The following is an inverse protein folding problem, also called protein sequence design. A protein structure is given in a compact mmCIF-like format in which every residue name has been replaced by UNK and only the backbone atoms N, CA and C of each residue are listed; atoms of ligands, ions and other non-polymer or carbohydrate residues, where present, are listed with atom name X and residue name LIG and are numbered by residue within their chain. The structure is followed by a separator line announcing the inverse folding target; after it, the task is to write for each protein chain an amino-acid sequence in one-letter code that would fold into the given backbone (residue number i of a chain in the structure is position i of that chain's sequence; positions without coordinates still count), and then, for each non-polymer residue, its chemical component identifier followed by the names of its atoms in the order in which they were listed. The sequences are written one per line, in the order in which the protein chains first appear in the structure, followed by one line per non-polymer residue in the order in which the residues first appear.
data_IF_280356296855
#
_entry.id   IF_280356296855
#
_cell.length_a   1.000
_cell.length_b   1.000
_cell.length_c   1.000
_cell.angle_alpha   90.00
_cell.angle_beta   90.00
_cell.angle_gamma   90.00
#
_symmetry.space_group_name_H-M   'P 1'
#
loop_
_entity.id
_entity.type
_entity.pdbx_description
1 polymer ?
#
# COMPACT_ATOMS: atom_id res chain seq x y z
N UNK A 1 -4.74 13.82 -12.40
CA UNK A 1 -5.38 13.37 -11.05
C UNK A 1 -4.53 13.03 -9.88
N UNK A 2 -4.99 13.55 -8.84
CA UNK A 2 -4.45 13.72 -7.61
C UNK A 2 -4.11 12.57 -7.16
N UNK A 3 -2.56 12.19 -7.40
CA UNK A 3 -1.99 11.08 -6.36
C UNK A 3 -2.03 10.79 -5.23
N UNK A 4 -3.11 11.36 -4.22
CA UNK A 4 -3.33 11.29 -2.92
C UNK A 4 -4.45 9.64 -2.33
N UNK A 5 -3.82 8.56 -2.87
CA UNK A 5 -4.72 7.70 -2.07
C UNK A 5 -5.21 7.02 -0.67
N UNK A 6 -3.97 7.32 -0.25
CA UNK A 6 -3.84 7.30 1.17
C UNK A 6 -4.41 8.69 1.62
N UNK A 7 -5.77 8.33 1.90
CA UNK A 7 -6.50 9.20 2.66
C UNK A 7 -6.67 8.56 4.02
N UNK A 8 -5.66 9.26 4.69
CA UNK A 8 -5.53 8.30 6.67
C UNK A 8 -4.35 7.81 6.62
N UNK A 9 -4.22 7.87 8.08
CA UNK A 9 -3.11 7.32 8.53
C UNK A 9 -2.27 6.07 7.78
N UNK A 10 -1.41 5.90 7.20
CA UNK A 10 -0.77 4.81 6.81
C UNK A 10 -0.53 3.69 8.03
N UNK A 11 -0.29 3.93 9.22
CA UNK A 11 -0.06 3.20 9.90
C UNK A 11 -1.32 1.90 10.35
N UNK A 12 -2.64 2.47 10.13
CA UNK A 12 -4.48 1.75 9.44
C UNK A 12 -4.04 1.43 8.43
N UNK A 13 -4.13 1.74 7.16
CA UNK A 13 -3.82 0.83 5.87
C UNK A 13 -3.04 -0.27 6.02
N UNK A 14 -1.60 -0.08 6.85
CA UNK A 14 -0.57 -1.50 6.52
C UNK A 14 -1.30 -2.48 7.39
N UNK A 15 -1.94 -2.09 8.67
CA UNK A 15 -2.43 -3.06 9.34
C UNK A 15 -3.74 -3.87 8.54
N UNK A 16 -4.39 -3.18 7.32
CA UNK A 16 -5.43 -3.70 7.57
C UNK A 16 -5.03 -4.49 5.72
N UNK A 17 -3.60 -4.11 5.17
CA UNK A 17 -3.45 -4.62 4.44
C UNK A 17 -2.71 -6.21 4.53
N UNK A 18 -1.82 -6.04 5.80
CA UNK A 18 -1.11 -6.93 6.73
C UNK A 18 -2.47 -8.57 6.22
N UNK A 19 -3.57 -7.64 6.83
CA UNK A 19 -4.26 -8.46 7.03
C UNK A 19 -5.15 -9.63 5.65
N UNK A 20 -5.50 -8.49 4.95
CA UNK A 20 -5.98 -8.51 3.33
C UNK A 20 -4.89 -9.41 2.68
N UNK A 21 -3.53 -9.44 3.15
CA UNK A 21 -2.52 -10.02 2.20
C UNK A 21 -1.32 -10.83 3.16
N UNK A 22 -1.29 -11.85 3.32
CA UNK A 22 -0.77 -13.05 4.33
C UNK A 22 0.71 -12.81 3.67
N UNK A 23 1.01 -12.47 2.43
CA UNK A 23 2.37 -12.53 1.94
C UNK A 23 3.66 -11.06 2.14
N UNK A 24 2.12 -10.54 2.66
CA UNK A 24 3.29 -8.68 3.36
C UNK A 24 3.73 -8.74 4.56
N UNK A 25 4.34 -8.30 4.91
CA UNK A 25 5.45 -8.01 6.22
C UNK A 25 5.50 -6.84 7.09
N UNK A 26 6.25 -6.95 8.12
CA UNK A 26 5.95 -5.29 8.31
C UNK A 26 7.00 -4.52 7.69
N UNK A 27 8.18 -5.28 7.34
CA UNK A 27 9.01 -4.84 6.55
C UNK A 27 8.72 -4.05 4.94
N UNK A 28 7.78 -5.22 4.67
CA UNK A 28 7.71 -4.73 2.70
C UNK A 28 6.27 -2.98 3.22
N UNK A 29 5.48 -3.04 4.10
CA UNK A 29 4.64 -1.90 4.70
C UNK A 29 6.07 -0.63 5.61
N UNK A 30 6.76 -0.76 5.50
CA UNK A 30 8.19 -0.12 6.22
C UNK A 30 7.82 1.33 4.97
N UNK A 31 7.43 2.34 6.00
CA UNK A 31 7.29 3.96 4.82
C UNK A 31 8.53 4.31 5.76
N UNK A 32 9.84 4.56 5.37
CA UNK A 32 10.86 5.39 5.21
C UNK A 32 10.00 6.69 4.90
N UNK A 33 10.92 7.82 5.54
CA UNK A 33 10.30 8.83 5.35
C UNK A 33 10.22 9.55 4.19
N UNK A 34 9.03 9.59 3.76
CA UNK A 34 8.43 10.74 2.43
C UNK A 34 8.79 9.64 1.02
N UNK A 35 8.63 7.94 1.22
CA UNK A 35 9.24 7.09 -0.37
C UNK A 35 7.47 6.45 0.04
N UNK A 36 6.71 7.16 -0.01
CA UNK A 36 5.21 6.34 -0.21
C UNK A 36 5.04 5.95 -1.59
N UNK A 37 5.47 7.21 -2.90
CA UNK A 37 5.33 6.11 -3.94
C UNK A 37 6.00 5.37 -4.16
N UNK A 38 7.42 5.28 -3.53
CA UNK A 38 8.20 3.98 -3.85
C UNK A 38 7.76 2.54 -3.10
N UNK A 39 7.08 3.21 -1.90
CA UNK A 39 6.44 2.05 -1.39
C UNK A 39 5.44 1.23 -2.03
N UNK A 40 4.61 1.71 -2.64
CA UNK A 40 3.30 1.42 -3.56
C UNK A 40 3.90 0.89 -5.06
N UNK A 41 5.37 1.41 -5.59
CA UNK A 41 5.93 0.88 -6.54
C UNK A 41 6.14 -0.26 -6.04
N UNK A 42 6.89 -0.92 -4.70
CA UNK A 42 7.40 -2.18 -4.73
C UNK A 42 6.16 -3.07 -3.82
N UNK A 43 4.85 -2.63 -3.62
CA UNK A 43 3.87 -3.59 -3.07
C UNK A 43 3.14 -3.94 -4.65
N UNK A 44 2.91 -2.80 -5.82
CA UNK A 44 2.62 -3.50 -7.27
C UNK A 44 3.20 -4.83 -7.20
N UNK A 45 5.47 -4.77 -7.51
CA UNK A 45 5.61 -5.94 -7.88
C UNK A 45 5.45 -6.99 -6.91
N UNK A 46 5.17 -6.99 -5.53
CA UNK A 46 5.17 -8.55 -4.40
C UNK A 46 3.63 -8.69 -4.86
N UNK A 47 2.79 -8.03 -4.44
CA UNK A 47 1.19 -8.69 -4.87
C UNK A 47 0.78 -8.82 -6.58
N UNK A 48 1.87 -8.83 -7.39
CA UNK A 48 1.65 -8.43 -8.82
C UNK A 48 0.23 -7.92 -9.40
N UNK A 49 -0.20 -6.68 -8.68
CA UNK A 49 -0.94 -5.92 -8.68
C UNK A 49 -0.85 -4.38 -9.69
N UNK A 50 -2.03 -4.43 -10.70
CA UNK A 50 -1.72 -3.14 -11.09
C UNK A 50 -1.82 -1.63 -10.41
N UNK A 51 -1.44 -1.08 -10.91
CA UNK A 51 -1.78 0.64 -10.27
C UNK A 51 -3.36 1.37 -9.78
N UNK A 52 -4.37 0.11 -10.78
CA UNK A 52 -6.20 0.55 -10.84
C UNK A 52 -5.98 -0.73 -9.63
N UNK A 53 -5.34 -1.63 -9.64
CA UNK A 53 -6.01 -3.12 -8.53
C UNK A 53 -5.70 -2.07 -7.10
N UNK A 54 -4.11 -1.82 -6.96
CA UNK A 54 -3.64 -0.99 -6.11
C UNK A 54 -5.05 0.15 -5.37
N UNK A 55 -5.47 0.67 -6.30
CA UNK A 55 -6.28 1.71 -5.89
C UNK A 55 -7.64 1.68 -5.33
N UNK A 56 -8.09 0.02 -6.14
CA UNK A 56 -9.63 -0.29 -5.40
C UNK A 56 -9.20 -0.86 -4.01
N UNK A 57 -8.02 -1.97 -3.83
CA UNK A 57 -7.50 -2.02 -2.55
C UNK A 57 -7.21 -0.85 -1.42
N UNK A 58 -6.82 0.09 -2.07
CA UNK A 58 -6.76 1.21 -1.00
C UNK A 58 -7.85 2.15 -0.66
N UNK A 59 -9.44 1.95 -1.63
CA UNK A 59 -10.36 2.33 -2.05
C UNK A 59 -11.48 1.23 -0.64
N UNK A 60 -10.93 0.22 -0.67
CA UNK A 60 -11.81 -0.51 -0.13
C UNK A 60 -11.02 -1.09 1.48
N UNK A 61 -10.02 -0.36 1.33
CA UNK A 61 -9.69 -0.73 2.86
C UNK A 61 -9.94 0.62 4.05
#
# INVERSE_FOLDING_TARGET
MNTTVIKGGWKEQKGRLKQKFAILTDDDLLLGKGKMDELIGRLQIKLGKTKEEMQKIFSEL
#
